data_IF_761207817881
#
_entry.id   IF_761207817881
#
_cell.length_a   1.000
_cell.length_b   1.000
_cell.length_c   1.000
_cell.angle_alpha   90.00
_cell.angle_beta   90.00
_cell.angle_gamma   90.00
#
_symmetry.space_group_name_H-M   'P 1'
#
loop_
_entity.id
_entity.type
_entity.pdbx_description
1 polymer ?
#
# COMPACT_ATOMS: atom_id res chain seq x y z
N UNK A 1 -33.58 16.01 -6.96
CA UNK A 1 -32.93 15.83 -5.49
C UNK A 1 -31.19 15.13 -6.37
N UNK A 2 -30.19 15.87 -5.67
CA UNK A 2 -29.06 15.78 -6.14
C UNK A 2 -28.65 13.80 -5.55
N UNK A 3 -28.98 13.20 -6.44
CA UNK A 3 -28.21 11.40 -6.33
C UNK A 3 -27.34 11.18 -5.09
N UNK A 4 -26.65 12.06 -4.63
CA UNK A 4 -25.41 11.74 -3.76
C UNK A 4 -26.36 12.36 -2.83
N UNK A 5 -27.10 13.06 -2.25
CA UNK A 5 -27.52 13.98 -1.24
C UNK A 5 -28.62 12.29 -1.05
N UNK A 6 -29.73 11.70 -1.88
CA UNK A 6 -30.55 10.88 -1.79
C UNK A 6 -29.48 9.64 -1.18
N UNK A 7 -28.72 9.50 -1.72
CA UNK A 7 -28.05 8.16 -1.60
C UNK A 7 -27.14 8.09 0.41
N UNK A 8 -26.74 9.63 0.07
CA UNK A 8 -26.17 9.76 1.69
C UNK A 8 -27.37 9.48 2.39
N UNK A 9 -28.83 10.10 2.26
CA UNK A 9 -29.93 10.27 3.42
C UNK A 9 -30.29 8.55 3.41
N UNK A 10 -30.01 8.11 2.72
CA UNK A 10 -30.77 6.49 2.66
C UNK A 10 -29.45 6.07 3.75
N UNK A 11 -28.33 5.75 3.75
CA UNK A 11 -27.21 5.29 4.21
C UNK A 11 -27.76 5.72 5.65
N UNK A 12 -27.42 7.24 6.22
CA UNK A 12 -28.14 7.56 7.21
C UNK A 12 -29.68 6.78 7.82
N UNK A 13 -30.55 6.57 7.10
CA UNK A 13 -31.90 5.93 7.67
C UNK A 13 -31.63 4.81 8.08
N UNK A 14 -30.56 4.22 7.46
CA UNK A 14 -30.49 2.61 7.05
C UNK A 14 -28.93 2.64 8.90
N UNK A 15 -29.11 3.97 9.42
CA UNK A 15 -28.20 4.07 10.69
C UNK A 15 -26.58 3.13 10.62
N UNK A 16 -26.38 3.38 9.15
CA UNK A 16 -24.94 2.96 9.04
C UNK A 16 -23.93 3.38 9.84
N UNK A 17 -23.75 4.42 10.24
CA UNK A 17 -22.90 5.50 11.10
C UNK A 17 -23.02 4.64 12.51
N UNK A 18 -23.89 3.91 13.12
CA UNK A 18 -24.14 2.89 14.28
C UNK A 18 -23.49 1.65 13.84
N UNK A 19 -22.96 1.13 13.02
CA UNK A 19 -22.38 -0.18 12.60
C UNK A 19 -20.93 -0.56 12.34
N UNK A 20 -20.04 -0.84 13.55
CA UNK A 20 -18.51 -0.95 13.74
C UNK A 20 -18.24 -1.55 12.17
N UNK A 21 -17.22 -0.63 11.51
CA UNK A 21 -16.70 -1.53 10.30
C UNK A 21 -15.06 -0.88 10.47
N UNK A 22 -14.49 -1.65 10.35
CA UNK A 22 -12.77 -1.55 10.65
C UNK A 22 -12.30 -0.78 11.71
N UNK A 23 -11.94 0.18 11.68
CA UNK A 23 -11.54 1.36 12.69
C UNK A 23 -12.28 2.24 12.57
N UNK A 24 -13.37 2.34 11.96
CA UNK A 24 -14.85 3.31 12.13
C UNK A 24 -16.34 2.81 12.09
N UNK A 25 -16.66 3.15 10.93
CA UNK A 25 -18.17 2.82 10.98
C UNK A 25 -18.24 2.40 9.64
N UNK A 26 -19.45 1.79 8.99
CA UNK A 26 -19.81 1.25 7.57
C UNK A 26 -20.22 2.50 6.97
N UNK A 27 -20.81 3.55 7.16
CA UNK A 27 -21.16 5.15 6.61
C UNK A 27 -20.06 5.65 6.46
N UNK A 28 -18.77 5.51 7.34
CA UNK A 28 -17.89 6.63 6.72
C UNK A 28 -16.78 5.58 5.83
N UNK A 29 -17.30 4.33 5.98
CA UNK A 29 -16.29 3.36 5.34
C UNK A 29 -16.84 3.60 3.86
N UNK A 30 -18.06 3.78 3.64
CA UNK A 30 -19.02 3.80 2.33
C UNK A 30 -18.29 5.15 0.97
N UNK A 31 -18.45 6.14 2.52
CA UNK A 31 -18.28 7.34 1.83
C UNK A 31 -16.70 7.39 1.55
N UNK A 32 -16.08 6.71 2.47
CA UNK A 32 -14.38 7.25 1.99
C UNK A 32 -14.17 6.56 0.77
N UNK A 33 -14.50 5.28 0.07
CA UNK A 33 -14.71 4.53 -0.43
C UNK A 33 -15.54 5.12 -2.42
N UNK A 34 -16.51 5.79 -2.03
CA UNK A 34 -17.06 7.03 -2.98
C UNK A 34 -15.74 7.87 -3.38
N UNK A 35 -15.48 9.13 -2.34
CA UNK A 35 -14.07 10.00 -2.51
C UNK A 35 -13.09 9.18 -3.33
N UNK A 36 -12.73 8.36 -2.74
CA UNK A 36 -11.21 7.22 -3.70
C UNK A 36 -12.05 7.43 -4.94
N UNK A 37 -12.77 6.29 -5.26
CA UNK A 37 -12.70 6.52 -6.43
C UNK A 37 -13.32 7.47 -7.43
N UNK A 38 -14.02 8.65 -6.66
CA UNK A 38 -14.08 10.10 -7.66
C UNK A 38 -12.40 10.94 -7.58
N UNK A 39 -11.96 10.43 -6.95
CA UNK A 39 -10.34 11.34 -6.75
C UNK A 39 -9.65 10.36 -7.91
N UNK A 40 -9.88 8.89 -8.34
CA UNK A 40 -9.38 8.41 -8.98
C UNK A 40 -9.97 8.47 -10.64
N UNK A 41 -11.12 9.69 -10.61
CA UNK A 41 -11.84 10.05 -11.97
C UNK A 41 -12.67 9.12 -12.32
N UNK A 42 -13.10 8.25 -11.77
CA UNK A 42 -13.60 6.84 -12.36
C UNK A 42 -15.36 7.45 -12.40
N UNK A 43 -15.98 6.87 -13.47
CA UNK A 43 -17.47 6.81 -13.82
C UNK A 43 -18.29 7.47 -12.83
N UNK A 44 -19.36 7.79 -12.50
CA UNK A 44 -20.24 8.48 -11.61
C UNK A 44 -20.88 7.08 -11.14
N UNK A 45 -21.49 5.72 -12.23
CA UNK A 45 -22.24 4.56 -11.88
C UNK A 45 -21.02 3.89 -11.13
N UNK A 46 -19.62 3.92 -11.16
CA UNK A 46 -18.43 3.21 -10.43
C UNK A 46 -18.38 3.86 -8.68
N UNK A 47 -18.78 5.18 -9.15
CA UNK A 47 -18.85 5.97 -7.24
C UNK A 47 -19.85 5.08 -6.68
N UNK A 48 -21.00 5.35 -7.15
CA UNK A 48 -22.15 5.09 -6.28
C UNK A 48 -22.40 3.36 -6.20
N UNK A 49 -21.43 2.53 -6.98
CA UNK A 49 -21.86 1.46 -6.75
C UNK A 49 -20.79 0.83 -5.64
N UNK A 50 -19.71 1.89 -5.60
CA UNK A 50 -18.67 1.77 -4.26
C UNK A 50 -19.43 2.09 -3.25
N UNK A 51 -20.23 3.67 -3.14
CA UNK A 51 -20.85 4.11 -1.66
C UNK A 51 -21.36 2.99 -1.04
N UNK A 52 -22.35 1.89 -2.26
CA UNK A 52 -23.44 0.73 -1.50
C UNK A 52 -22.39 -0.32 -1.72
N UNK A 53 -21.62 -0.90 -2.37
CA UNK A 53 -21.26 -1.93 -2.40
C UNK A 53 -20.96 -3.01 -0.93
N UNK A 54 -20.35 -2.16 0.49
CA UNK A 54 -20.45 -2.84 1.70
C UNK A 54 -21.58 -2.89 2.65
N UNK A 55 -22.80 -2.56 2.17
CA UNK A 55 -23.90 -2.68 2.40
C UNK A 55 -24.64 -3.12 1.90
N UNK A 56 -24.94 -3.36 0.53
CA UNK A 56 -25.19 -4.08 -0.73
C UNK A 56 -25.76 -5.43 -0.87
N UNK A 57 -25.46 -6.27 0.27
CA UNK A 57 -26.05 -7.38 0.53
C UNK A 57 -26.27 -7.47 2.22
N UNK A 58 -25.98 -6.69 2.79
CA UNK A 58 -26.87 -6.50 4.39
C UNK A 58 -28.05 -5.72 3.85
N UNK A 59 -28.55 -5.29 2.86
CA UNK A 59 -29.83 -4.80 2.26
C UNK A 59 -31.25 -5.93 2.22
N UNK A 60 -32.01 -5.90 2.95
CA UNK A 60 -33.13 -7.04 2.16
C UNK A 60 -34.12 -6.70 1.37
N UNK A 61 -34.29 -4.72 0.75
CA UNK A 61 -34.88 -4.50 -0.16
C UNK A 61 -33.81 -3.76 -1.34
N UNK A 62 -33.26 -5.05 -2.19
CA UNK A 62 -32.23 -4.26 -3.34
C UNK A 62 -32.64 -3.66 -3.94
N UNK A 63 -33.80 -3.55 -4.40
CA UNK A 63 -34.94 -2.66 -5.25
C UNK A 63 -34.88 -1.56 -4.68
N UNK A 64 -34.99 -1.09 -3.50
CA UNK A 64 -34.55 0.51 -3.03
C UNK A 64 -33.32 1.09 -3.62
N UNK A 65 -31.95 0.21 -3.11
CA UNK A 65 -31.00 0.60 -3.59
C UNK A 65 -30.72 0.77 -5.36
N UNK A 66 -31.27 -0.20 -5.85
CA UNK A 66 -30.85 0.01 -7.84
C UNK A 66 -31.88 1.62 -7.87
N UNK A 67 -33.41 1.89 -7.10
CA UNK A 67 -33.82 2.70 -7.56
C UNK A 67 -32.95 4.07 -7.33
N UNK A 68 -32.33 3.90 -6.18
CA UNK A 68 -31.66 5.54 -6.06
C UNK A 68 -30.20 5.33 -6.55
N UNK A 69 -29.68 4.00 -6.94
CA UNK A 69 -28.46 4.36 -7.74
C UNK A 69 -28.06 4.22 -9.33
N UNK A 70 -29.34 3.30 -9.37
CA UNK A 70 -29.54 3.13 -11.17
C UNK A 70 -28.84 1.64 -11.30
N UNK A 71 -29.38 0.94 -12.64
CA UNK A 71 -29.17 -0.74 -12.64
C UNK A 71 -27.98 -0.71 -13.15
N UNK A 72 -27.45 0.42 -13.55
CA UNK A 72 -25.50 0.28 -13.48
C UNK A 72 -24.66 0.09 -12.98
N UNK A 73 -25.30 0.97 -11.94
CA UNK A 73 -23.97 0.86 -10.50
C UNK A 73 -24.59 -0.28 -9.89
N UNK A 74 -25.89 -0.62 -10.03
CA UNK A 74 -26.51 -2.20 -9.30
C UNK A 74 -25.18 -3.30 -9.58
N UNK A 75 -25.73 -3.68 -11.16
CA UNK A 75 -25.22 -4.69 -11.86
C UNK A 75 -23.32 -4.65 -11.83
N UNK A 76 -22.84 -3.70 -11.62
CA UNK A 76 -21.66 -2.78 -11.23
C UNK A 76 -20.59 -3.82 -9.81
N UNK A 77 -22.04 -3.42 -8.56
CA UNK A 77 -22.39 -4.37 -7.32
C UNK A 77 -21.88 -5.47 -7.80
N UNK A 78 -22.98 -5.99 -8.10
CA UNK A 78 -23.15 -7.39 -8.46
C UNK A 78 -21.88 -8.59 -8.85
N UNK A 79 -21.19 -7.92 -10.09
CA UNK A 79 -20.27 -8.05 -10.78
C UNK A 79 -18.94 -8.15 -9.80
N UNK A 80 -19.10 -7.87 -8.52
CA UNK A 80 -17.48 -7.77 -8.06
C UNK A 80 -16.68 -6.96 -9.01
N UNK A 81 -17.35 -5.64 -9.27
CA UNK A 81 -15.90 -4.86 -10.04
C UNK A 81 -14.51 -4.75 -9.56
N UNK A 82 -13.57 -4.99 -10.19
CA UNK A 82 -12.56 -4.71 -9.22
C UNK A 82 -11.83 -3.66 -8.84
N UNK A 83 -12.14 -2.41 -9.55
CA UNK A 83 -11.65 -0.99 -9.10
C UNK A 83 -12.43 -0.45 -7.83
N UNK A 84 -13.88 -0.95 -7.34
CA UNK A 84 -14.94 -0.79 -6.65
C UNK A 84 -13.54 -1.73 -5.07
N UNK A 85 -13.47 -3.52 -5.41
CA UNK A 85 -13.00 -3.79 -4.40
C UNK A 85 -11.35 -3.60 -3.99
N UNK A 86 -10.29 -2.70 -5.18
CA UNK A 86 -9.54 -2.05 -4.58
C UNK A 86 -9.64 -0.62 -3.68
N UNK A 87 -10.60 -0.17 -4.18
CA UNK A 87 -11.16 1.42 -3.79
C UNK A 87 -11.37 0.87 -2.04
N UNK A 88 -11.97 -0.82 -1.93
CA UNK A 88 -12.68 -0.72 -0.62
C UNK A 88 -11.15 -1.44 0.24
N UNK A 89 -10.00 -2.13 -0.39
CA UNK A 89 -8.96 -2.69 0.05
C UNK A 89 -8.17 -0.98 0.75
N UNK A 90 -7.50 -0.05 0.23
CA UNK A 90 -7.29 1.05 0.17
C UNK A 90 -8.10 2.30 0.72
N UNK A 91 -9.10 2.02 1.30
CA UNK A 91 -9.70 2.94 2.26
C UNK A 91 -9.63 2.37 3.86
N UNK A 92 -9.42 1.80 3.85
CA UNK A 92 -8.66 0.55 5.36
C UNK A 92 -7.05 1.05 5.02
N UNK A 93 -6.64 0.67 6.57
CA UNK A 93 -4.79 1.01 6.76
C UNK A 93 -4.56 -0.37 6.20
N UNK A 94 -4.20 -0.39 4.57
CA UNK A 94 -3.89 -1.28 3.57
C UNK A 94 -2.41 -1.79 3.94
N UNK A 95 -2.03 -2.83 4.64
CA UNK A 95 -1.01 -3.22 4.96
C UNK A 95 -0.95 -4.61 4.48
N UNK A 96 -0.55 -5.56 3.59
CA UNK A 96 -0.21 -6.71 3.53
C UNK A 96 1.24 -7.14 3.78
N UNK A 97 1.43 -8.69 4.45
CA UNK A 97 2.87 -9.55 4.96
C UNK A 97 2.59 -10.41 4.38
N UNK A 98 3.62 -10.19 3.35
CA UNK A 98 4.01 -11.76 3.04
C UNK A 98 5.54 -12.41 3.41
N UNK A 99 5.34 -13.45 4.15
CA UNK A 99 6.43 -14.36 4.64
C UNK A 99 7.10 -15.71 3.69
N UNK A 100 7.69 -15.90 3.99
CA UNK A 100 8.49 -17.37 3.19
C UNK A 100 7.81 -17.26 1.63
N UNK A 101 7.72 -16.24 1.22
CA UNK A 101 7.65 -16.18 -0.89
C UNK A 101 8.62 -16.95 -1.41
N UNK A 102 10.18 -16.36 -1.03
CA UNK A 102 11.41 -16.64 -1.12
C UNK A 102 11.71 -18.04 -0.87
N UNK A 103 12.42 -19.23 -1.54
CA UNK A 103 13.04 -19.96 -0.64
C UNK A 103 14.32 -19.45 -0.36
N UNK A 104 15.16 -20.29 0.79
CA UNK A 104 16.90 -19.87 1.56
C UNK A 104 17.37 -19.50 0.25
N UNK A 105 17.74 -20.24 -0.82
CA UNK A 105 18.58 -20.38 -1.85
C UNK A 105 19.05 -18.79 -2.71
N UNK A 106 16.77 -18.35 -3.16
CA UNK A 106 16.84 -16.87 -3.28
C UNK A 106 16.65 -15.76 -2.90
N UNK A 107 16.94 -16.04 -1.35
CA UNK A 107 17.06 -14.90 -0.23
C UNK A 107 18.54 -14.82 -0.47
N UNK A 108 19.37 -15.73 -0.06
CA UNK A 108 20.84 -15.80 -0.35
C UNK A 108 21.59 -15.07 -1.46
N UNK A 109 20.99 -15.34 -2.25
CA UNK A 109 21.52 -14.86 -4.24
C UNK A 109 20.94 -13.19 -4.21
N UNK A 110 19.90 -12.88 -3.60
CA UNK A 110 19.31 -11.53 -3.20
C UNK A 110 20.60 -10.62 -2.68
N UNK A 111 20.37 -11.46 -1.36
CA UNK A 111 21.38 -10.64 -0.18
C UNK A 111 22.88 -10.68 -0.83
N UNK A 112 23.38 -11.55 -1.59
CA UNK A 112 25.14 -11.44 -1.79
C UNK A 112 24.65 -10.25 -3.12
N UNK A 113 23.66 -10.23 -4.02
CA UNK A 113 24.02 -9.04 -4.98
C UNK A 113 23.65 -7.95 -4.27
N UNK A 114 22.68 -7.62 -3.68
CA UNK A 114 22.68 -5.98 -3.09
C UNK A 114 23.84 -5.36 -2.24
N UNK A 115 24.41 -6.71 -1.76
CA UNK A 115 25.26 -6.59 -0.79
C UNK A 115 26.59 -6.11 -1.44
N UNK A 116 26.89 -7.72 -2.34
CA UNK A 116 28.25 -7.09 -3.29
C UNK A 116 29.07 -6.16 -4.19
N UNK A 117 27.42 -6.41 -4.93
CA UNK A 117 27.28 -6.13 -6.38
C UNK A 117 26.71 -4.72 -6.72
N UNK A 118 26.20 -4.31 -5.93
CA UNK A 118 25.52 -3.12 -6.43
C UNK A 118 26.42 -1.72 -6.33
N UNK A 119 26.50 -0.32 -7.02
CA UNK A 119 26.96 0.73 -6.61
C UNK A 119 26.31 1.60 -5.91
N UNK A 120 26.27 1.34 -4.44
CA UNK A 120 25.60 2.21 -3.59
C UNK A 120 25.80 3.15 -3.73
N UNK A 121 25.47 4.07 -3.67
CA UNK A 121 25.34 5.61 -3.71
C UNK A 121 25.42 6.32 -2.24
N UNK A 122 26.05 7.08 -1.56
CA UNK A 122 25.41 7.51 -0.53
C UNK A 122 24.73 9.45 -0.50
N UNK A 123 23.78 8.98 0.16
CA UNK A 123 22.69 10.27 -0.24
C UNK A 123 22.99 11.20 1.04
N UNK A 124 23.56 12.18 1.19
CA UNK A 124 23.39 12.84 2.41
C UNK A 124 23.14 14.23 1.63
N UNK A 125 22.40 14.99 2.14
CA UNK A 125 22.12 16.52 1.44
C UNK A 125 22.95 17.78 2.59
N UNK A 126 23.93 18.21 1.91
CA UNK A 126 24.74 19.19 2.87
C UNK A 126 24.20 20.38 3.18
N UNK A 127 23.03 20.58 2.81
CA UNK A 127 22.16 22.00 3.39
C UNK A 127 20.91 21.89 4.13
N UNK A 128 20.09 20.26 4.34
CA UNK A 128 19.11 20.47 5.59
C UNK A 128 19.89 18.95 6.23
N UNK A 129 20.12 19.78 7.37
CA UNK A 129 20.20 18.58 8.79
C UNK A 129 19.52 17.51 9.00
N UNK A 130 18.78 17.52 8.38
CA UNK A 130 17.42 16.59 8.61
C UNK A 130 17.49 15.49 7.55
N UNK A 131 17.83 15.26 6.74
CA UNK A 131 17.68 14.95 5.26
C UNK A 131 18.30 13.67 5.28
N UNK A 132 17.68 12.52 4.46
CA UNK A 132 17.86 11.33 4.90
C UNK A 132 19.36 10.61 4.36
N UNK A 133 20.07 10.27 5.53
CA UNK A 133 21.35 9.83 5.64
C UNK A 133 21.48 8.43 5.15
N UNK A 134 21.44 7.95 3.94
CA UNK A 134 21.25 6.32 3.58
C UNK A 134 21.78 6.33 2.25
N UNK A 135 22.28 4.67 1.82
CA UNK A 135 22.86 4.38 0.57
C UNK A 135 21.52 4.12 -0.04
N UNK A 136 21.72 4.45 -1.39
CA UNK A 136 20.55 4.33 -2.46
C UNK A 136 21.21 3.49 -3.37
N UNK A 137 20.83 2.69 -4.25
CA UNK A 137 20.49 2.26 -5.58
C UNK A 137 19.85 2.31 -6.69
N UNK A 138 19.72 2.75 -7.67
CA UNK A 138 18.46 2.70 -8.51
C UNK A 138 18.89 1.57 -9.36
N UNK A 139 17.52 0.21 -9.38
CA UNK A 139 17.52 -0.62 -10.65
C UNK A 139 17.70 -0.70 -12.02
N UNK A 140 18.90 -1.02 -13.09
CA UNK A 140 18.38 -0.54 -14.22
C UNK A 140 17.91 -1.89 -14.94
N UNK A 141 17.50 -3.00 -14.16
CA UNK A 141 17.11 -4.25 -14.83
C UNK A 141 17.84 -4.55 -15.85
N UNK A 142 19.05 -4.69 -15.72
CA UNK A 142 19.36 -5.78 -17.11
C UNK A 142 20.16 -7.14 -16.03
N UNK A 143 20.95 -6.79 -14.71
CA UNK A 143 20.76 -8.03 -13.97
C UNK A 143 19.61 -8.61 -13.75
N UNK A 144 20.17 -10.29 -13.64
CA UNK A 144 19.26 -11.41 -13.57
C UNK A 144 18.57 -11.47 -12.05
N UNK A 145 19.22 -10.90 -10.74
CA UNK A 145 18.24 -10.58 -9.81
C UNK A 145 17.39 -9.26 -9.76
N UNK A 146 17.21 -8.17 -10.70
CA UNK A 146 16.36 -7.06 -10.33
C UNK A 146 15.77 -7.80 -11.25
N UNK A 147 15.52 -8.37 -12.35
CA UNK A 147 14.84 -8.86 -13.36
C UNK A 147 13.93 -9.82 -12.01
N UNK A 148 14.23 -10.67 -12.15
CA UNK A 148 13.51 -11.78 -11.09
C UNK A 148 12.68 -11.08 -9.79
N UNK A 149 13.41 -10.07 -9.12
CA UNK A 149 12.63 -9.70 -8.51
C UNK A 149 11.32 -8.64 -8.70
N UNK A 150 11.21 -8.18 -10.26
CA UNK A 150 10.34 -7.34 -10.50
C UNK A 150 9.30 -8.30 -11.34
N UNK A 151 9.61 -9.26 -11.48
CA UNK A 151 8.37 -9.98 -12.14
C UNK A 151 8.22 -10.80 -11.03
N UNK A 152 8.74 -11.21 -10.08
CA UNK A 152 7.96 -11.45 -8.66
C UNK A 152 6.98 -10.40 -8.43
N UNK A 153 7.26 -8.98 -8.55
CA UNK A 153 6.66 -8.05 -7.44
C UNK A 153 5.45 -8.12 -8.68
N UNK A 154 5.39 -8.41 -10.01
CA UNK A 154 4.17 -8.45 -10.74
C UNK A 154 3.32 -9.13 -10.56
N UNK A 155 3.68 -10.35 -10.44
CA UNK A 155 2.82 -11.90 -9.97
C UNK A 155 2.54 -11.49 -8.39
N UNK A 156 3.26 -10.95 -7.48
CA UNK A 156 2.40 -10.64 -6.32
C UNK A 156 1.21 -9.97 -6.46
N UNK A 157 1.65 -8.52 -7.08
CA UNK A 157 0.26 -7.51 -7.85
C UNK A 157 -0.77 -8.14 -8.60
N UNK A 158 -0.50 -9.03 -9.15
CA UNK A 158 -1.38 -10.11 -10.36
C UNK A 158 -2.38 -10.77 -8.98
N UNK A 159 -1.80 -11.77 -8.60
CA UNK A 159 -2.57 -12.55 -7.31
C UNK A 159 -3.84 -11.62 -6.15
N UNK A 160 -2.70 -10.74 -6.05
CA UNK A 160 -3.91 -9.78 -5.23
C UNK A 160 -4.74 -9.19 -5.85
N UNK A 161 -4.80 -9.04 -7.38
CA UNK A 161 -6.23 -8.49 -8.06
C UNK A 161 -5.61 -7.14 -8.11
N UNK A 162 -4.91 -6.32 -8.37
CA UNK A 162 -4.27 -4.86 -8.30
C UNK A 162 -3.34 -4.41 -9.50
N UNK A 163 -2.79 -5.52 -9.96
CA UNK A 163 -1.58 -5.23 -11.34
C UNK A 163 -2.03 -4.64 -12.51
N UNK A 164 -3.82 -4.93 -12.80
CA UNK A 164 -4.45 -3.96 -13.86
C UNK A 164 -4.61 -2.33 -14.06
N UNK A 165 -4.32 -2.27 -12.20
CA UNK A 165 -4.20 -0.61 -12.06
C UNK A 165 -3.43 0.31 -11.58
N UNK A 166 -2.43 -0.70 -11.98
CA UNK A 166 -1.29 -0.13 -11.22
C UNK A 166 -0.35 0.34 -12.57
N UNK A 167 0.37 1.64 -12.48
CA UNK A 167 1.51 1.75 -13.23
C UNK A 167 3.09 1.64 -12.35
N UNK A 168 3.97 1.52 -12.82
CA UNK A 168 5.13 1.32 -12.14
C UNK A 168 6.09 2.57 -12.39
N UNK A 169 5.66 3.68 -11.20
CA UNK A 169 6.62 4.89 -11.37
C UNK A 169 8.17 4.88 -10.90
N UNK A 170 8.28 4.06 -9.74
CA UNK A 170 9.85 4.34 -9.24
C UNK A 170 10.16 2.43 -8.79
N UNK A 171 11.58 2.59 -9.31
CA UNK A 171 12.35 0.92 -8.38
C UNK A 171 13.46 2.07 -7.81
N UNK A 172 14.02 1.77 -6.15
CA UNK A 172 15.01 2.04 -5.60
C UNK A 172 15.68 1.12 -4.67
N UNK A 173 16.20 0.78 -4.07
CA UNK A 173 16.74 -0.03 -3.19
C UNK A 173 17.64 1.04 -2.31
N UNK A 174 17.86 0.86 -0.84
CA UNK A 174 18.12 1.38 -0.01
C UNK A 174 18.63 0.68 1.34
N UNK A 175 19.98 1.14 1.65
CA UNK A 175 20.49 0.50 2.90
C UNK A 175 20.87 1.19 4.07
N UNK A 176 20.80 0.91 5.05
CA UNK A 176 21.09 1.83 6.51
C UNK A 176 21.79 1.43 7.70
N UNK A 177 22.71 2.19 7.95
CA UNK A 177 23.75 1.78 9.12
C UNK A 177 22.55 2.27 10.13
N UNK A 178 23.16 1.65 11.29
CA UNK A 178 22.99 2.23 12.79
C UNK A 178 23.58 4.29 13.04
N UNK A 179 22.36 5.03 13.12
CA UNK A 179 22.60 6.68 13.26
C UNK A 179 22.09 7.33 12.17
N UNK A 180 21.33 6.03 11.36
CA UNK A 180 20.40 6.85 9.54
C UNK A 180 19.48 7.17 10.23
N UNK A 181 19.22 8.15 9.93
CA UNK A 181 18.47 9.32 10.49
C UNK A 181 16.94 9.26 9.08
N UNK A 182 15.58 8.50 9.99
CA UNK A 182 14.62 8.69 9.13
C UNK A 182 13.51 8.99 9.07
N UNK A 183 12.72 10.51 8.63
CA UNK A 183 11.86 10.88 8.89
C UNK A 183 10.24 10.05 8.62
N UNK A 184 9.21 10.34 9.22
CA UNK A 184 7.96 9.83 8.93
C UNK A 184 7.78 10.48 7.74
N UNK A 185 7.45 9.38 7.07
CA UNK A 185 6.82 10.22 5.39
C UNK A 185 5.81 9.48 4.53
N UNK A 186 5.03 10.24 3.63
CA UNK A 186 4.16 9.52 2.32
C UNK A 186 4.83 9.16 1.31
N UNK A 187 4.27 8.38 0.66
CA UNK A 187 5.17 8.18 -0.54
C UNK A 187 4.09 8.66 -1.52
N UNK A 188 2.62 8.64 -1.50
CA UNK A 188 2.08 9.96 -1.81
C UNK A 188 1.50 10.79 -1.01
N UNK A 189 0.75 11.91 -1.40
CA UNK A 189 0.01 12.83 -0.87
C UNK A 189 -1.40 12.16 -0.58
N UNK A 190 -1.85 12.57 0.66
CA UNK A 190 -3.02 12.00 0.91
C UNK A 190 -4.45 12.99 -0.19
N UNK A 191 -4.53 14.01 -0.81
CA UNK A 191 -5.14 14.08 -1.77
C UNK A 191 -4.69 13.80 -3.44
N UNK A 192 -3.35 13.31 -3.67
CA UNK A 192 -3.44 12.41 -4.38
C UNK A 192 -4.48 11.45 -5.10
N UNK A 193 -4.51 11.06 -6.42
CA UNK A 193 -4.57 9.08 -6.80
C UNK A 193 -4.20 8.17 -6.02
N UNK A 194 -2.85 8.55 -5.20
CA UNK A 194 -1.97 7.66 -4.11
C UNK A 194 -1.29 6.24 -4.75
N UNK A 195 -1.34 5.28 -4.28
CA UNK A 195 -0.59 4.57 -4.76
C UNK A 195 0.19 2.95 -4.26
N UNK A 196 0.33 2.32 -4.62
CA UNK A 196 0.71 0.82 -4.20
C UNK A 196 2.17 1.11 -3.61
N UNK A 197 2.64 0.67 -2.73
CA UNK A 197 4.51 0.70 -2.47
C UNK A 197 4.48 -0.93 -1.82
N UNK A 198 5.74 -1.33 -2.61
CA UNK A 198 5.73 -3.20 -2.41
C UNK A 198 7.55 -2.66 -1.85
N UNK A 199 7.97 -3.31 -0.70
CA UNK A 199 8.86 -3.50 0.30
C UNK A 199 9.23 -4.95 0.25
N UNK A 200 10.94 -4.72 -0.48
CA UNK A 200 11.47 -6.23 -0.08
C UNK A 200 12.26 -6.06 1.19
N UNK A 201 12.31 -6.82 2.47
CA UNK A 201 13.62 -7.13 2.98
C UNK A 201 14.85 -7.66 2.06
N UNK A 202 15.87 -7.78 1.93
CA UNK A 202 16.90 -8.34 1.52
C UNK A 202 18.22 -8.66 2.33
N UNK A 203 17.92 -8.74 3.58
CA UNK A 203 18.62 -9.31 4.59
C UNK A 203 18.70 -11.05 4.23
N UNK A 204 19.56 -11.82 4.47
CA UNK A 204 19.58 -13.18 4.22
C UNK A 204 19.96 -13.49 6.29
N UNK A 205 19.90 -12.94 7.02
CA UNK A 205 20.17 -13.29 8.18
C UNK A 205 19.31 -11.57 9.12
N UNK A 206 18.34 -11.94 9.40
CA UNK A 206 17.52 -10.62 10.02
C UNK A 206 16.96 -11.38 11.82
N UNK A 207 16.83 -11.07 13.04
CA UNK A 207 15.86 -11.26 13.94
C UNK A 207 15.75 -9.97 14.75
N UNK A 208 14.99 -10.30 15.73
CA UNK A 208 14.19 -9.44 16.40
C UNK A 208 15.40 -7.81 17.71
N UNK A 209 16.83 -8.74 17.61
CA UNK A 209 17.57 -8.16 18.58
C UNK A 209 18.42 -7.36 17.53
N UNK A 210 17.96 -7.15 16.45
CA UNK A 210 18.86 -6.42 15.38
C UNK A 210 17.94 -4.44 14.80
N UNK A 211 16.75 -4.83 15.72
CA UNK A 211 15.48 -3.75 15.44
C UNK A 211 15.13 -3.22 13.63
N UNK A 212 15.43 -1.93 13.18
CA UNK A 212 15.17 -1.18 12.52
C UNK A 212 13.77 -2.00 11.43
N UNK A 213 12.68 -1.69 12.35
CA UNK A 213 11.19 -1.87 12.13
C UNK A 213 10.94 -1.08 10.69
N UNK A 214 10.07 -1.31 9.62
CA UNK A 214 9.05 -0.25 9.41
C UNK A 214 7.76 0.17 9.90
N UNK A 215 7.73 1.17 10.35
CA UNK A 215 6.71 1.35 11.47
C UNK A 215 5.22 2.13 10.43
N UNK A 216 4.45 1.99 11.07
CA UNK A 216 3.22 2.74 9.91
C UNK A 216 2.40 3.20 11.45
N UNK A 217 2.05 5.01 11.17
CA UNK A 217 1.17 5.52 11.40
C UNK A 217 0.18 5.88 11.28
N UNK A 218 -0.84 6.15 12.19
CA UNK A 218 -2.48 7.38 12.22
C UNK A 218 -2.03 8.05 13.17
N UNK A 219 -2.60 9.42 12.65
CA UNK A 219 -2.99 10.31 13.68
C UNK A 219 -1.89 10.03 14.74
N UNK A 220 -0.81 10.40 14.31
CA UNK A 220 0.41 10.06 15.10
C UNK A 220 0.77 8.74 15.87
N UNK A 221 0.20 7.82 16.28
CA UNK A 221 -0.38 6.76 16.69
C UNK A 221 0.07 5.70 15.65
N UNK A 222 1.30 5.22 16.46
CA UNK A 222 2.08 3.70 15.87
C UNK A 222 0.34 2.43 15.93
N UNK A 223 0.21 2.08 14.47
CA UNK A 223 -0.95 1.28 14.07
C UNK A 223 -0.21 -0.12 13.32
N UNK A 224 0.85 -0.01 13.44
CA UNK A 224 1.77 -1.10 12.79
C UNK A 224 3.35 -1.07 12.81
N UNK A 225 4.07 -2.31 13.43
CA UNK A 225 5.15 -2.72 13.31
C UNK A 225 5.91 -3.72 12.97
N UNK A 226 6.79 -3.58 11.60
CA UNK A 226 7.31 -4.96 11.15
C UNK A 226 8.50 -5.07 11.07
N UNK A 227 8.78 -5.67 11.65
CA UNK A 227 10.00 -6.35 11.70
C UNK A 227 10.67 -7.04 10.43
N UNK A 228 11.94 -6.12 10.00
CA UNK A 228 12.76 -7.38 8.86
C UNK A 228 12.61 -8.58 9.30
N UNK A 229 12.29 -9.42 7.63
CA UNK A 229 12.91 -11.09 7.84
C UNK A 229 13.17 -11.41 6.83
N UNK A 230 14.18 -12.21 6.56
CA UNK A 230 14.60 -12.46 5.31
C UNK A 230 13.34 -13.06 4.31
N UNK A 231 13.45 -12.37 2.86
CA UNK A 231 12.63 -12.59 2.29
C UNK A 231 11.11 -12.34 2.53
N UNK A 232 11.11 -11.45 3.49
CA UNK A 232 9.52 -10.79 3.70
C UNK A 232 9.27 -9.43 2.85
N UNK A 233 8.06 -10.03 2.07
CA UNK A 233 7.91 -8.81 1.34
C UNK A 233 6.67 -7.81 1.95
N UNK A 234 6.49 -6.53 2.14
CA UNK A 234 5.45 -6.12 2.21
C UNK A 234 4.97 -5.02 1.57
N UNK A 235 3.41 -5.09 1.17
CA UNK A 235 2.74 -4.54 -0.05
C UNK A 235 1.29 -3.45 1.09
N UNK A 236 1.30 -1.99 0.49
CA UNK A 236 1.45 -1.12 1.47
C UNK A 236 0.22 0.19 0.93
N UNK A 237 -0.13 0.93 1.33
CA UNK A 237 -1.13 1.79 0.35
C UNK A 237 0.03 3.32 0.74
N UNK A 238 0.33 3.45 -0.38
CA UNK A 238 1.64 4.28 -0.09
C UNK A 238 1.23 6.26 0.59
N UNK A 239 -0.33 6.36 0.72
CA UNK A 239 -0.72 7.12 1.31
C UNK A 239 -0.14 6.91 3.21
N UNK A 240 -0.41 5.96 3.47
CA UNK A 240 0.29 5.73 4.63
C UNK A 240 1.38 6.17 4.77
N UNK A 241 1.39 6.74 6.12
CA UNK A 241 2.95 7.41 7.13
C UNK A 241 3.45 6.45 7.33
N UNK A 242 4.62 6.41 7.38
CA UNK A 242 6.20 5.64 7.44
C UNK A 242 7.42 5.78 7.92
N UNK A 243 7.89 5.47 8.40
CA UNK A 243 9.60 5.02 8.49
C UNK A 243 9.98 3.92 8.84
N UNK A 244 11.47 3.94 8.68
CA UNK A 244 12.49 2.71 8.91
C UNK A 244 12.90 3.07 10.67
N UNK A 245 12.51 2.43 11.63
CA UNK A 245 13.84 2.30 12.89
C UNK A 245 14.87 2.41 12.63
N UNK A 246 15.62 2.67 13.50
CA UNK A 246 17.02 2.66 13.48
C UNK A 246 17.30 1.23 13.90
N UNK A 247 18.77 0.42 13.29
CA UNK A 247 19.02 -0.44 13.34
C UNK A 247 19.99 -0.43 14.96
N UNK A 248 20.30 -1.62 15.81
CA UNK A 248 20.82 -1.47 16.95
C UNK A 248 22.69 -1.05 16.17
N UNK A 249 23.27 -0.77 17.42
CA UNK A 249 24.58 -0.28 17.51
C UNK A 249 26.01 -1.43 17.25
N UNK A 250 25.85 -2.36 17.45
CA UNK A 250 26.14 -3.52 17.50
C UNK A 250 25.60 -4.76 16.16
N UNK A 251 24.95 -4.55 15.44
CA UNK A 251 24.57 -5.14 13.77
C UNK A 251 25.77 -4.62 13.04
N UNK A 252 26.32 -5.69 12.39
CA UNK A 252 27.56 -5.24 11.58
C UNK A 252 27.14 -5.93 10.03
N UNK A 253 25.36 -5.16 10.34
CA UNK A 253 25.32 -5.54 8.54
C UNK A 253 24.10 -4.39 8.28
N UNK A 254 24.06 -4.24 7.13
CA UNK A 254 23.24 -3.00 6.33
C UNK A 254 21.83 -3.73 6.76
N UNK A 255 20.92 -2.61 6.96
CA UNK A 255 19.52 -2.85 7.05
C UNK A 255 19.09 -2.66 5.26
N UNK A 256 19.18 -4.15 4.52
CA UNK A 256 18.49 -3.71 2.76
C UNK A 256 17.64 -3.51 2.69
N UNK A 257 16.94 -2.72 2.36
CA UNK A 257 15.49 -2.92 1.23
C UNK A 257 15.49 -2.67 -0.15
N UNK A 258 14.29 -3.60 -1.10
CA UNK A 258 14.36 -2.80 -2.75
C UNK A 258 12.98 -2.67 -2.58
N UNK A 259 12.51 -1.11 -2.84
CA UNK A 259 11.29 -0.50 -2.98
C UNK A 259 10.77 -0.46 -4.54
N UNK A 260 9.38 -0.67 -5.11
CA UNK A 260 8.96 -0.72 -5.91
C UNK A 260 7.31 -0.16 -5.29
N UNK A 261 7.82 1.30 -5.96
CA UNK A 261 6.10 2.19 -5.87
C UNK A 261 5.38 2.25 -7.93
N UNK A 262 4.11 2.29 -7.04
CA UNK A 262 3.13 2.27 -8.13
C UNK A 262 2.14 3.32 -8.17
N UNK A 263 2.37 3.68 -8.87
CA UNK A 263 0.79 4.67 -9.08
C UNK A 263 -0.08 4.02 -9.73
N UNK A 264 -1.59 4.33 -9.33
CA UNK A 264 -2.94 4.05 -9.18
C UNK A 264 -3.39 4.68 -11.15
N UNK A 265 -3.24 3.86 -11.66
CA UNK A 265 -3.40 4.36 -13.41
C UNK A 265 -5.02 3.56 -13.82
N UNK A 266 -5.90 4.22 -13.68
CA UNK A 266 -7.11 3.72 -13.91
C UNK A 266 -7.43 4.75 -15.25
N UNK A 267 -7.67 3.85 -16.74
CA UNK A 267 -7.95 4.56 -18.11
C UNK A 267 -9.42 3.95 -17.85
#
# INVERSE_FOLDING_TARGET
>A
MNKYIESINYLISKKTQNIPYGQGNLFQHSVNVYDKLRLWKCDEDICFAGLFNSIYDMEKDRNVVKNIIGAKSENLIKSNNKIILLANKLVKTYIEIIDNYFDKQDILQNYIYFRDNVPWKFIGSGKDVFTWRNFKYEPNFKNKVEKYLKKHTQKILKNLGMFDFLKLERVYASANLYGTVHQSHRDYALNSKGGITVMYYLNNNWNLNHAGETVFYDNEEIVKSIIPKPGRVIIFDGTLEHCARDIRRDVNDLRMVLTFKYNININ
#
